data_IF_932081224437
#
_entry.id   IF_932081224437
#
_cell.length_a   1.000
_cell.length_b   1.000
_cell.length_c   1.000
_cell.angle_alpha   90.00
_cell.angle_beta   90.00
_cell.angle_gamma   90.00
#
_symmetry.space_group_name_H-M   'P 1'
#
loop_
_entity.id
_entity.type
_entity.pdbx_description
1 polymer ?
#
# COMPACT_ATOMS: atom_id res chain seq x y z
N UNK A 1 -15.21 14.86 71.21
CA UNK A 1 -15.96 13.93 71.02
C UNK A 1 -16.76 14.35 69.67
N UNK A 2 -16.29 14.42 68.82
CA UNK A 2 -16.69 13.30 68.05
C UNK A 2 -18.16 13.52 66.78
N UNK A 3 -17.82 13.86 65.71
CA UNK A 3 -18.02 13.95 64.90
C UNK A 3 -19.01 12.70 64.21
N UNK A 4 -20.27 12.92 63.66
CA UNK A 4 -20.10 12.16 62.09
C UNK A 4 -21.86 12.47 61.64
N UNK A 5 -21.80 13.03 60.60
CA UNK A 5 -22.33 13.15 59.73
C UNK A 5 -22.32 12.39 58.31
N UNK A 6 -23.45 11.30 58.00
CA UNK A 6 -23.49 10.39 57.05
C UNK A 6 -23.65 11.48 55.91
N UNK A 7 -21.80 11.59 54.71
CA UNK A 7 -22.27 11.94 53.72
C UNK A 7 -21.88 10.61 52.84
N UNK A 8 -23.08 10.40 51.98
CA UNK A 8 -23.10 9.45 50.68
C UNK A 8 -21.81 9.75 49.61
N UNK A 9 -20.77 9.66 49.63
CA UNK A 9 -19.80 10.01 48.20
C UNK A 9 -19.95 8.79 47.79
N UNK A 10 -20.52 9.12 46.20
CA UNK A 10 -20.61 8.59 45.09
C UNK A 10 -19.60 7.88 44.79
N UNK A 11 -19.00 6.35 44.48
CA UNK A 11 -17.79 6.29 43.75
C UNK A 11 -18.30 5.92 42.38
N UNK A 12 -18.04 7.31 41.49
CA UNK A 12 -17.65 7.02 40.17
C UNK A 12 -16.70 5.62 39.61
N UNK A 13 -16.55 5.24 39.57
CA UNK A 13 -16.02 3.94 38.63
C UNK A 13 -16.07 3.85 37.25
N UNK A 14 -15.11 5.16 36.91
CA UNK A 14 -13.94 5.60 35.71
C UNK A 14 -13.78 4.09 35.00
N UNK A 15 -14.34 3.44 34.61
CA UNK A 15 -13.80 2.42 33.63
C UNK A 15 -13.25 2.94 33.00
N UNK A 16 -12.03 2.75 33.06
CA UNK A 16 -10.95 2.98 31.84
C UNK A 16 -11.00 2.87 30.49
N UNK A 17 -12.04 2.97 29.49
CA UNK A 17 -12.53 2.45 28.28
C UNK A 17 -10.82 2.55 27.51
N UNK A 18 -9.56 1.46 27.31
CA UNK A 18 -8.44 1.88 26.76
C UNK A 18 -9.63 1.14 25.15
N UNK A 19 -9.90 2.09 24.61
CA UNK A 19 -9.87 1.82 22.84
C UNK A 19 -9.08 1.27 22.64
N UNK A 20 -9.41 -0.50 21.84
CA UNK A 20 -7.79 -0.36 21.07
C UNK A 20 -7.77 0.53 19.70
N UNK A 21 -6.60 0.84 19.75
CA UNK A 21 -6.17 1.86 19.11
C UNK A 21 -6.46 0.88 17.56
N UNK A 22 -7.17 1.98 16.87
CA UNK A 22 -7.51 1.63 15.30
C UNK A 22 -6.55 0.70 14.43
N UNK A 23 -6.73 -0.49 14.05
CA UNK A 23 -6.31 -1.49 13.02
C UNK A 23 -5.04 -0.63 12.18
N UNK A 24 -3.88 -0.96 12.27
CA UNK A 24 -3.00 -0.91 11.17
C UNK A 24 -3.76 -1.15 9.72
N UNK A 25 -4.11 -0.34 8.99
CA UNK A 25 -5.14 -0.54 7.85
C UNK A 25 -3.50 -1.23 7.40
N UNK A 26 -3.25 -2.31 7.05
CA UNK A 26 -1.61 -2.89 6.82
C UNK A 26 -1.52 -2.51 5.56
N UNK A 27 -0.18 -1.30 5.37
CA UNK A 27 -0.02 -0.45 4.58
C UNK A 27 0.88 -1.59 3.28
N UNK A 28 0.21 -2.54 2.93
CA UNK A 28 0.75 -3.11 1.67
C UNK A 28 -0.12 -2.81 0.66
N UNK A 29 0.20 -3.28 -0.38
CA UNK A 29 0.23 -3.86 -1.99
C UNK A 29 -0.03 -5.56 -2.02
N UNK A 30 -0.72 -5.78 -2.62
CA UNK A 30 -1.06 -7.48 -3.40
C UNK A 30 -0.80 -7.03 -4.20
N UNK A 31 0.33 -7.45 -5.16
CA UNK A 31 1.02 -7.48 -6.21
C UNK A 31 0.84 -8.99 -7.24
N UNK A 32 0.47 -9.50 -8.69
CA UNK A 32 1.35 -10.27 -9.55
C UNK A 32 2.86 -10.16 -8.93
N UNK A 33 3.59 -11.24 -8.98
CA UNK A 33 4.84 -11.75 -8.42
C UNK A 33 5.50 -11.47 -9.93
N UNK A 34 5.13 -12.02 -10.77
CA UNK A 34 5.83 -11.59 -12.40
C UNK A 34 5.28 -10.27 -13.17
N UNK A 35 4.55 -9.68 -12.62
CA UNK A 35 4.69 -7.89 -12.76
C UNK A 35 5.60 -6.99 -12.03
N UNK A 36 5.74 -7.25 -10.62
CA UNK A 36 7.03 -7.05 -9.50
C UNK A 36 8.27 -7.30 -10.17
N UNK A 37 8.18 -8.29 -10.60
CA UNK A 37 9.45 -8.76 -11.21
C UNK A 37 9.60 -7.90 -12.23
N UNK A 38 9.52 -7.82 -13.16
CA UNK A 38 9.40 -6.96 -14.08
C UNK A 38 10.04 -5.72 -13.55
N UNK A 39 9.10 -4.98 -13.05
CA UNK A 39 9.47 -3.42 -11.91
C UNK A 39 10.95 -3.80 -11.60
N UNK A 40 11.21 -4.86 -11.23
CA UNK A 40 12.52 -4.67 -10.11
C UNK A 40 13.68 -4.75 -11.32
N UNK A 41 13.91 -5.38 -12.70
CA UNK A 41 14.59 -6.08 -13.50
C UNK A 41 14.81 -4.86 -14.42
N UNK A 42 14.00 -3.46 -14.17
CA UNK A 42 13.56 -2.41 -14.98
C UNK A 42 13.72 -0.74 -14.02
N UNK A 43 13.95 -0.87 -12.70
CA UNK A 43 13.53 -0.06 -11.70
C UNK A 43 14.66 1.65 -12.23
N UNK A 44 15.79 1.03 -12.87
CA UNK A 44 16.31 2.30 -13.47
C UNK A 44 16.04 2.88 -14.33
N UNK A 45 15.07 2.30 -15.12
CA UNK A 45 14.33 2.75 -16.28
C UNK A 45 13.18 3.85 -16.00
N UNK A 46 12.69 3.11 -14.73
CA UNK A 46 11.48 4.05 -13.76
C UNK A 46 12.21 5.87 -13.47
N UNK A 47 13.35 5.29 -12.37
CA UNK A 47 14.20 6.00 -12.13
C UNK A 47 14.51 7.16 -12.28
N UNK A 48 14.86 7.18 -13.67
CA UNK A 48 15.41 8.16 -15.32
C UNK A 48 14.07 9.06 -15.03
N UNK A 49 12.95 8.91 -14.84
CA UNK A 49 12.17 9.42 -15.48
C UNK A 49 11.84 10.82 -14.53
N UNK A 50 11.32 12.72 -14.83
CA UNK A 50 11.30 13.52 -14.56
C UNK A 50 10.78 13.32 -13.36
N UNK A 51 9.39 13.01 -12.62
CA UNK A 51 8.94 13.00 -11.43
C UNK A 51 10.19 12.26 -10.23
N UNK A 52 9.64 12.87 -9.17
CA UNK A 52 10.09 12.04 -8.14
C UNK A 52 8.98 10.79 -7.57
N UNK A 53 7.86 11.76 -7.94
CA UNK A 53 6.47 10.69 -7.15
C UNK A 53 6.11 9.58 -8.89
N UNK A 54 6.27 8.20 -9.01
CA UNK A 54 6.57 7.25 -10.10
C UNK A 54 5.26 6.74 -10.12
N UNK A 55 4.19 6.73 -11.00
CA UNK A 55 3.16 5.88 -11.18
C UNK A 55 3.54 4.74 -11.96
N UNK A 56 3.07 3.73 -11.61
CA UNK A 56 3.74 2.01 -12.05
C UNK A 56 2.32 1.31 -12.40
N UNK A 57 1.63 1.68 -13.55
CA UNK A 57 1.22 0.74 -14.41
C UNK A 57 1.85 -1.20 -14.54
N UNK A 58 1.52 -1.94 -13.58
CA UNK A 58 2.07 -2.91 -13.75
C UNK A 58 1.70 -4.08 -15.32
N UNK A 59 0.46 -4.04 -15.51
CA UNK A 59 0.16 -4.69 -17.29
C UNK A 59 1.15 -4.05 -17.88
N UNK A 60 1.88 -2.79 -18.25
CA UNK A 60 2.73 -2.22 -18.96
C UNK A 60 4.30 -2.10 -18.50
N UNK A 61 4.28 -2.65 -17.46
CA UNK A 61 5.64 -2.84 -17.53
C UNK A 61 6.84 -3.70 -18.60
N UNK A 62 8.02 -2.43 -19.27
CA UNK A 62 8.54 -1.49 -18.54
C UNK A 62 8.00 -0.14 -18.88
N UNK A 63 6.98 0.03 -19.34
CA UNK A 63 6.92 1.25 -20.02
C UNK A 63 6.99 2.48 -18.94
N UNK A 64 7.12 3.54 -19.01
CA UNK A 64 7.33 4.56 -18.26
C UNK A 64 6.39 5.96 -18.68
N UNK A 65 6.34 6.07 -20.07
CA UNK A 65 5.29 6.90 -21.15
C UNK A 65 3.69 6.50 -20.44
N UNK A 66 3.54 7.43 -19.95
CA UNK A 66 1.93 7.58 -19.16
C UNK A 66 1.16 8.25 -20.20
N UNK A 67 1.69 8.92 -21.20
CA UNK A 67 0.61 9.65 -22.50
C UNK A 67 0.05 8.28 -22.99
N UNK A 68 0.98 7.57 -23.38
CA UNK A 68 0.78 6.44 -24.29
C UNK A 68 0.45 4.95 -23.36
N UNK A 69 0.62 4.96 -22.39
CA UNK A 69 -0.29 4.02 -21.56
C UNK A 69 -1.70 4.91 -21.26
N UNK A 70 -2.01 5.28 -21.03
CA UNK A 70 -3.55 5.81 -20.79
C UNK A 70 -4.29 5.93 -21.95
N UNK A 71 -3.50 6.00 -23.22
CA UNK A 71 -4.17 6.14 -24.64
C UNK A 71 -4.52 4.91 -24.65
N UNK A 72 -4.00 3.69 -24.33
CA UNK A 72 -4.15 2.28 -24.66
C UNK A 72 -5.53 1.98 -23.85
N UNK A 73 -5.79 2.41 -22.32
CA UNK A 73 -6.29 2.03 -21.45
C UNK A 73 -7.74 2.70 -22.16
N UNK A 74 -8.09 4.06 -22.22
CA UNK A 74 -8.95 4.85 -22.85
C UNK A 74 -9.29 4.07 -23.99
N UNK A 75 -8.80 3.47 -25.01
CA UNK A 75 -9.22 3.45 -26.12
C UNK A 75 -10.19 1.94 -25.83
N UNK A 76 -9.57 0.90 -24.60
CA UNK A 76 -10.00 0.21 -24.68
C UNK A 76 -11.36 -0.01 -23.66
N UNK A 77 -12.03 0.74 -23.44
CA UNK A 77 -13.26 1.47 -22.33
C UNK A 77 -12.84 0.73 -20.52
N UNK A 78 -11.70 0.27 -20.50
CA UNK A 78 -10.99 0.00 -19.07
C UNK A 78 -10.75 1.48 -19.04
N UNK A 79 -11.75 2.57 -18.58
CA UNK A 79 -11.25 3.44 -17.38
C UNK A 79 -10.86 2.98 -16.56
N UNK A 80 -10.08 2.75 -15.68
CA UNK A 80 -10.07 1.87 -14.58
C UNK A 80 -10.52 2.31 -13.92
N UNK A 81 -12.14 1.77 -13.44
CA UNK A 81 -12.63 2.09 -12.30
C UNK A 81 -11.87 2.20 -10.72
N UNK A 82 -11.46 4.11 -10.55
CA UNK A 82 -11.05 3.94 -9.37
C UNK A 82 -12.16 4.00 -8.38
N UNK A 83 -12.94 2.75 -8.88
CA UNK A 83 -13.28 2.41 -6.89
C UNK A 83 -12.57 1.74 -6.28
N UNK A 84 -12.03 2.47 -4.88
CA UNK A 84 -11.06 2.16 -3.99
C UNK A 84 -11.11 0.37 -3.72
N UNK A 85 -10.89 -0.56 -4.91
CA UNK A 85 -11.16 -1.85 -4.28
C UNK A 85 -9.78 -1.84 -3.40
N UNK A 86 -10.01 -2.16 -2.31
CA UNK A 86 -8.72 -2.46 -1.63
C UNK A 86 -7.89 -3.42 -2.16
N UNK A 87 -6.96 -3.15 -2.42
CA UNK A 87 -5.99 -4.25 -3.18
C UNK A 87 -5.95 -5.57 -2.14
N UNK A 88 -5.94 -6.52 -2.60
CA UNK A 88 -5.78 -7.99 -1.74
C UNK A 88 -5.53 -9.08 -2.32
N UNK A 89 -5.60 -10.36 -1.69
CA UNK A 89 -5.23 -11.26 -2.59
C UNK A 89 -5.71 -11.87 -4.22
N UNK A 90 -7.17 -11.66 -4.30
CA UNK A 90 -7.93 -11.83 -4.78
C UNK A 90 -7.92 -10.53 -6.29
N UNK A 91 -7.75 -9.68 -5.35
CA UNK A 91 -8.04 -8.59 -6.44
C UNK A 91 -6.53 -7.46 -6.30
N UNK A 92 -5.49 -8.30 -6.81
CA UNK A 92 -4.15 -7.72 -6.96
C UNK A 92 -4.03 -6.52 -7.34
N UNK A 93 -3.31 -5.24 -7.35
CA UNK A 93 -3.26 -4.09 -7.60
C UNK A 93 -2.62 -4.13 -8.99
N UNK A 94 -3.29 -2.92 -9.51
CA UNK A 94 -2.95 -2.63 -11.14
C UNK A 94 -1.77 -1.57 -11.40
N UNK A 95 -1.80 -0.27 -10.17
CA UNK A 95 -1.38 0.20 -10.47
C UNK A 95 -0.46 0.73 -8.86
N UNK A 96 0.29 0.93 -8.98
CA UNK A 96 1.14 1.28 -7.88
C UNK A 96 2.06 2.82 -7.86
N UNK A 97 2.43 3.34 -6.75
CA UNK A 97 3.29 4.74 -6.77
C UNK A 97 4.03 4.28 -5.69
N UNK A 98 4.97 4.35 -5.84
CA UNK A 98 6.68 5.11 -5.21
C UNK A 98 7.12 6.53 -5.56
N UNK A 99 7.80 6.88 -4.53
CA UNK A 99 8.79 8.02 -4.85
C UNK A 99 10.41 7.13 -5.36
N UNK A 100 11.12 8.27 -6.38
CA UNK A 100 12.68 7.67 -6.20
C UNK A 100 13.27 6.67 -5.51
N UNK A 101 12.99 7.37 -4.11
CA UNK A 101 14.01 6.79 -2.81
C UNK A 101 13.24 5.26 -2.36
N UNK A 102 12.10 5.65 -3.00
CA UNK A 102 11.80 4.13 -2.35
C UNK A 102 11.75 3.02 -3.30
N UNK A 103 11.61 3.37 -4.89
CA UNK A 103 12.22 2.81 -5.83
C UNK A 103 13.51 1.97 -5.73
N UNK A 104 14.85 2.44 -5.04
CA UNK A 104 15.86 2.31 -4.63
C UNK A 104 15.90 1.72 -3.55
N UNK A 105 14.67 1.44 -2.70
CA UNK A 105 15.04 0.70 -1.60
C UNK A 105 14.19 -0.96 -2.09
N UNK A 106 12.91 -0.67 -2.80
CA UNK A 106 12.41 -2.09 -3.28
C UNK A 106 13.01 -3.05 -3.91
N UNK A 107 14.37 -2.36 -4.46
CA UNK A 107 15.44 -2.97 -5.50
C UNK A 107 16.07 -4.10 -4.62
N UNK A 108 16.23 -3.45 -3.38
CA UNK A 108 17.13 -4.58 -2.58
C UNK A 108 16.67 -5.12 -1.88
N UNK A 109 15.13 -4.96 -1.36
CA UNK A 109 14.18 -5.44 -0.35
C UNK A 109 14.05 -7.15 -1.47
N UNK A 110 13.61 -7.71 -0.30
CA UNK A 110 14.25 -8.91 -0.26
C UNK A 110 12.60 -9.88 -0.44
N UNK A 111 11.71 -9.85 -1.76
CA UNK A 111 10.48 -10.42 -1.90
C UNK A 111 10.38 -11.40 -1.52
N UNK A 112 9.77 -12.26 -1.02
CA UNK A 112 9.15 -13.74 -0.66
C UNK A 112 8.75 -14.50 -1.70
N UNK A 113 9.26 -14.84 -3.36
CA UNK A 113 8.72 -15.32 -3.94
C UNK A 113 9.09 -16.86 -3.46
N UNK A 114 7.53 -17.31 -3.13
CA UNK A 114 7.27 -19.00 -2.97
C UNK A 114 6.79 -19.23 -4.42
N UNK A 115 7.56 -20.28 -4.99
CA UNK A 115 7.25 -20.88 -6.29
C UNK A 115 5.47 -21.12 -6.90
N UNK A 116 4.98 -21.17 -5.37
CA UNK A 116 3.54 -21.30 -5.96
C UNK A 116 2.55 -19.85 -5.83
N UNK A 117 3.35 -18.74 -5.32
CA UNK A 117 2.44 -17.79 -5.15
C UNK A 117 2.61 -16.69 -5.88
N UNK A 118 1.10 -16.90 -6.91
CA UNK A 118 1.37 -15.63 -8.19
C UNK A 118 1.40 -14.39 -7.30
N UNK A 119 0.32 -13.80 -6.23
CA UNK A 119 0.49 -12.99 -5.68
C UNK A 119 1.16 -12.36 -4.35
N UNK A 120 1.91 -11.54 -4.62
CA UNK A 120 2.44 -11.43 -3.07
C UNK A 120 2.75 -10.09 -2.54
N UNK A 121 2.85 -10.02 -1.24
CA UNK A 121 2.90 -8.56 -0.24
C UNK A 121 4.13 -7.76 -0.38
N UNK A 122 3.44 -6.30 -0.85
CA UNK A 122 5.03 -5.63 -1.13
C UNK A 122 4.33 -4.88 0.01
N UNK A 123 5.21 -3.38 0.51
CA UNK A 123 5.00 -2.63 1.51
C UNK A 123 4.96 -1.37 0.57
N UNK A 124 3.95 -0.78 1.05
CA UNK A 124 3.58 1.13 -0.02
C UNK A 124 4.90 1.55 0.66
N UNK A 125 5.59 1.58 1.56
CA UNK A 125 7.18 2.14 2.28
C UNK A 125 8.06 0.64 2.15
N UNK A 126 8.97 0.16 0.97
CA UNK A 126 9.68 -0.64 0.67
C UNK A 126 11.21 0.19 2.09
N UNK A 127 11.21 1.22 2.57
CA UNK A 127 12.38 1.62 2.79
C UNK A 127 12.68 1.82 4.68
N UNK A 128 10.83 1.32 5.16
CA UNK A 128 10.70 1.63 6.52
C UNK A 128 11.32 0.14 7.18
#
# INVERSE_FOLDING_TARGET
MKSDQFAVAAASLIIGLTMPTLSEAKDIWFVRAKQLQCVKQHIDQYSQTASNDIIIFLDECPNTDLASILSKKVVNSAVPTITPKEDGPNHPAEVIQFTKGQLKCLKDYKLKFEDDLEVIEVPKDPCS
#
